data_IF_107584021139
#
_entry.id   IF_107584021139
#
_cell.length_a   1.000
_cell.length_b   1.000
_cell.length_c   1.000
_cell.angle_alpha   90.00
_cell.angle_beta   90.00
_cell.angle_gamma   90.00
#
_symmetry.space_group_name_H-M   'P 1'
#
loop_
_entity.id
_entity.type
_entity.pdbx_description
1 polymer ?
#
# COMPACT_ATOMS: atom_id res chain seq x y z
N UNK A 1 -8.24 -0.05 21.12
CA UNK A 1 -8.07 -0.59 19.74
C UNK A 1 -6.25 0.36 20.01
N UNK A 2 -5.45 -0.33 19.95
CA UNK A 2 -4.22 0.23 19.76
C UNK A 2 -3.51 -0.48 18.48
N UNK A 3 -2.59 1.04 17.96
CA UNK A 3 -2.09 0.92 16.54
C UNK A 3 -0.39 1.16 16.72
N UNK A 4 0.11 0.57 16.23
CA UNK A 4 1.55 1.22 15.45
C UNK A 4 1.42 1.30 14.34
N UNK A 5 2.54 2.28 13.89
CA UNK A 5 2.44 3.00 12.40
C UNK A 5 3.87 2.92 12.36
N UNK A 6 4.20 2.27 11.29
CA UNK A 6 5.65 2.47 10.07
C UNK A 6 5.92 2.47 9.21
N UNK A 7 6.78 3.45 8.41
CA UNK A 7 6.98 3.68 7.34
C UNK A 7 8.54 4.12 6.75
N UNK A 8 8.43 3.98 5.76
CA UNK A 8 10.27 3.44 5.10
C UNK A 8 9.35 4.00 3.72
N UNK A 9 10.40 4.80 3.07
CA UNK A 9 10.63 5.84 1.89
C UNK A 9 12.17 5.80 1.48
N UNK A 10 12.05 4.99 -0.40
CA UNK A 10 13.59 5.10 -0.65
C UNK A 10 13.53 5.56 -2.53
N UNK A 11 14.52 6.31 -2.33
CA UNK A 11 14.76 6.40 -3.63
C UNK A 11 15.07 5.60 -4.89
N UNK A 12 15.49 4.46 -4.04
CA UNK A 12 15.93 3.66 -5.22
C UNK A 12 16.76 3.63 -6.50
N UNK A 13 16.64 3.03 -7.78
CA UNK A 13 17.61 3.78 -8.76
C UNK A 13 17.37 4.83 -9.69
N UNK A 14 16.43 5.75 -8.84
CA UNK A 14 16.48 6.90 -9.26
C UNK A 14 16.93 8.35 -9.46
N UNK A 15 17.08 9.29 -9.79
CA UNK A 15 17.72 10.38 -9.69
C UNK A 15 17.99 11.21 -8.53
N UNK A 16 16.11 11.13 -8.01
CA UNK A 16 15.54 11.60 -6.67
C UNK A 16 14.42 10.82 -6.14
N UNK A 17 13.40 11.70 -5.43
CA UNK A 17 12.01 10.72 -5.15
C UNK A 17 11.37 11.03 -5.25
N UNK A 18 10.01 10.72 -5.72
CA UNK A 18 8.58 11.42 -6.20
C UNK A 18 7.80 10.93 -5.63
N UNK A 19 8.02 9.45 -4.68
CA UNK A 19 7.07 8.98 -3.71
C UNK A 19 7.42 10.08 -2.31
N UNK A 20 5.74 9.82 -1.79
CA UNK A 20 5.21 10.60 -0.56
C UNK A 20 4.24 10.26 0.15
N UNK A 21 4.43 9.71 1.57
CA UNK A 21 3.50 8.80 2.41
C UNK A 21 3.49 10.25 3.82
N UNK A 22 2.54 10.05 4.74
CA UNK A 22 2.21 10.60 5.45
C UNK A 22 0.65 9.66 6.09
N UNK A 23 0.76 10.68 7.61
CA UNK A 23 -0.47 9.98 8.23
C UNK A 23 -0.97 11.04 9.11
N UNK A 24 -2.05 10.98 9.62
CA UNK A 24 -2.68 12.07 10.97
C UNK A 24 -3.26 10.78 11.49
N UNK A 25 -3.67 11.93 12.80
CA UNK A 25 -4.64 11.12 14.24
C UNK A 25 -5.35 12.15 15.01
N UNK A 26 -6.05 11.50 15.55
CA UNK A 26 -6.50 12.37 16.84
C UNK A 26 -7.13 10.86 17.81
N UNK A 27 -7.96 11.30 18.73
CA UNK A 27 -8.73 10.15 19.57
C UNK A 27 -9.07 9.03 19.12
N UNK A 28 -10.08 9.18 17.81
CA UNK A 28 -11.23 8.31 17.21
C UNK A 28 -10.42 8.40 15.88
N UNK A 29 -9.63 9.21 14.94
CA UNK A 29 -9.87 8.57 13.62
C UNK A 29 -8.19 8.60 13.54
N UNK A 30 -7.85 7.84 12.22
CA UNK A 30 -6.46 7.93 12.11
C UNK A 30 -6.28 7.82 10.20
N UNK A 31 -5.93 8.56 9.72
CA UNK A 31 -5.72 8.87 8.05
C UNK A 31 -4.21 8.17 7.88
N UNK A 32 -3.83 7.16 7.01
CA UNK A 32 -2.76 7.20 6.32
C UNK A 32 -3.17 7.34 4.75
N UNK A 33 -1.96 7.41 4.47
CA UNK A 33 -1.61 8.11 2.97
C UNK A 33 -0.21 7.17 2.20
N UNK A 34 -0.60 7.13 1.18
CA UNK A 34 0.55 6.81 0.27
C UNK A 34 0.51 7.58 -1.35
N UNK A 35 1.50 8.12 -2.06
CA UNK A 35 1.35 8.82 -3.73
C UNK A 35 2.68 8.90 -4.35
N UNK A 36 2.64 8.24 -5.21
CA UNK A 36 3.93 8.15 -5.98
C UNK A 36 3.27 9.14 -7.39
N UNK A 37 4.39 10.28 -7.31
CA UNK A 37 4.35 11.41 -8.34
C UNK A 37 4.86 11.06 -9.28
N UNK A 38 4.35 11.25 -10.67
CA UNK A 38 4.40 11.21 -12.22
C UNK A 38 4.88 12.24 -12.93
N UNK A 39 6.02 12.48 -13.20
CA UNK A 39 5.86 13.89 -13.77
C UNK A 39 7.45 13.50 -14.80
N UNK A 40 7.54 13.16 -16.38
CA UNK A 40 8.85 12.94 -17.03
C UNK A 40 9.89 14.09 -17.63
N UNK A 41 9.47 15.41 -16.58
CA UNK A 41 10.20 16.28 -16.60
C UNK A 41 10.53 16.84 -15.36
N UNK A 42 10.32 16.69 -14.40
CA UNK A 42 9.95 16.89 -12.71
C UNK A 42 9.05 17.10 -12.79
N UNK A 43 8.72 17.42 -11.09
CA UNK A 43 7.03 17.88 -10.48
C UNK A 43 6.44 17.19 -10.54
N UNK A 44 6.81 15.67 -10.33
CA UNK A 44 5.85 14.60 -9.40
C UNK A 44 6.10 14.64 -8.00
N UNK A 45 7.14 15.07 -7.41
CA UNK A 45 7.36 15.26 -6.32
C UNK A 45 6.62 16.48 -5.58
N UNK A 46 6.25 17.65 -6.29
CA UNK A 46 5.21 18.56 -5.95
C UNK A 46 4.04 17.80 -6.37
N UNK A 47 3.50 17.48 -6.79
CA UNK A 47 1.87 16.70 -7.36
C UNK A 47 1.74 15.71 -5.85
N UNK A 48 2.76 14.97 -5.82
CA UNK A 48 2.51 13.65 -4.45
C UNK A 48 2.39 14.48 -3.67
N UNK A 49 3.03 15.62 -2.77
CA UNK A 49 3.09 16.34 -1.74
C UNK A 49 2.13 17.16 -1.35
N UNK A 50 1.41 17.72 -2.84
CA UNK A 50 0.18 18.91 -2.95
C UNK A 50 -0.84 18.04 -2.70
N UNK A 51 -1.32 16.40 -3.38
CA UNK A 51 -2.13 15.79 -3.01
C UNK A 51 -1.80 15.11 -1.22
N UNK A 52 -0.81 14.85 -0.93
CA UNK A 52 -0.81 14.44 0.40
C UNK A 52 -1.39 15.57 1.26
N UNK A 53 -0.50 16.87 1.23
CA UNK A 53 -1.30 18.14 1.73
C UNK A 53 -3.01 18.42 1.90
N UNK A 54 -3.47 17.98 0.27
CA UNK A 54 -4.82 17.92 0.79
C UNK A 54 -5.83 17.22 1.25
N UNK A 55 -5.32 15.79 1.39
CA UNK A 55 -6.06 14.63 1.48
C UNK A 55 -6.12 14.75 2.89
N UNK A 56 -4.83 15.05 3.47
CA UNK A 56 -4.58 15.20 4.77
C UNK A 56 -5.39 16.05 5.59
N UNK A 57 -5.02 17.59 5.18
CA UNK A 57 -5.79 18.68 5.50
C UNK A 57 -7.43 18.75 5.29
N UNK A 58 -7.99 18.34 4.26
CA UNK A 58 -9.19 18.10 4.39
C UNK A 58 -9.84 17.08 5.00
N UNK A 59 -9.30 15.63 5.27
CA UNK A 59 -9.78 14.48 6.70
C UNK A 59 -9.36 14.89 7.81
N UNK A 60 -8.49 16.08 8.07
CA UNK A 60 -8.34 16.04 9.60
C UNK A 60 -9.31 17.81 9.83
N UNK A 61 -9.84 18.37 8.92
CA UNK A 61 -10.80 19.67 9.30
C UNK A 61 -12.29 18.83 9.17
N UNK A 62 -12.56 17.48 8.48
CA UNK A 62 -14.05 17.38 8.87
C UNK A 62 -13.88 15.29 8.37
N UNK A 63 -13.25 14.58 9.92
CA UNK A 63 -13.58 13.15 9.44
C UNK A 63 -14.29 12.53 9.14
N UNK A 64 -14.55 11.59 8.19
CA UNK A 64 -15.29 10.81 7.81
C UNK A 64 -15.03 9.52 6.83
N UNK A 65 -15.77 8.88 6.93
CA UNK A 65 -15.55 7.06 6.25
C UNK A 65 -16.77 7.06 5.26
N UNK A 66 -18.03 8.12 4.83
CA UNK A 66 -18.47 8.03 3.79
C UNK A 66 -18.18 8.15 2.95
N UNK A 67 -18.44 7.25 1.63
CA UNK A 67 -18.21 7.15 0.50
C UNK A 67 -18.13 8.45 -0.08
N UNK A 68 -18.95 9.36 -0.27
CA UNK A 68 -19.11 10.60 -0.85
C UNK A 68 -18.19 11.63 0.08
N UNK A 69 -17.55 11.37 1.15
CA UNK A 69 -16.54 12.06 1.44
C UNK A 69 -15.37 11.90 1.07
N UNK A 70 -15.04 10.73 1.26
CA UNK A 70 -13.98 10.01 0.74
C UNK A 70 -13.26 10.26 -0.55
N UNK A 71 -14.30 10.16 -1.46
CA UNK A 71 -14.29 10.74 -3.19
C UNK A 71 -14.14 12.09 -3.02
N UNK A 72 -14.40 13.30 -2.40
CA UNK A 72 -14.85 14.63 -2.62
C UNK A 72 -13.31 14.74 -1.78
N UNK A 73 -12.55 14.08 -0.94
CA UNK A 73 -11.21 14.47 -0.37
C UNK A 73 -10.28 14.16 -2.11
N UNK A 74 -10.00 13.50 -2.75
CA UNK A 74 -9.65 12.76 -3.75
C UNK A 74 -9.83 14.14 -5.05
N UNK A 75 -11.16 14.34 -5.11
CA UNK A 75 -11.58 15.23 -6.21
C UNK A 75 -10.82 16.44 -5.92
N UNK A 76 -10.75 16.95 -4.68
CA UNK A 76 -10.57 18.25 -4.23
C UNK A 76 -9.01 18.26 -4.52
N UNK A 77 -8.06 16.73 -4.24
CA UNK A 77 -6.74 17.26 -4.00
C UNK A 77 -6.36 17.03 -5.50
N UNK A 78 -7.04 16.11 -6.64
CA UNK A 78 -7.06 16.74 -8.13
C UNK A 78 -7.17 18.07 -8.26
N UNK A 79 -7.92 18.87 -8.18
CA UNK A 79 -8.29 20.47 -8.27
C UNK A 79 -7.08 20.93 -7.71
N UNK A 80 -6.38 20.59 -6.64
CA UNK A 80 -5.41 21.67 -5.97
C UNK A 80 -3.81 21.16 -6.51
N UNK A 81 -3.63 19.78 -7.41
CA UNK A 81 -2.72 19.37 -8.42
C UNK A 81 -2.73 20.17 -9.80
N UNK A 82 -3.94 20.29 -10.40
CA UNK A 82 -3.89 20.90 -10.93
C UNK A 82 -3.65 22.33 -11.55
N UNK A 83 -4.14 22.95 -10.41
CA UNK A 83 -3.86 24.57 -10.00
C UNK A 83 -2.38 24.89 -9.75
N UNK A 84 -1.97 23.75 -9.42
CA UNK A 84 -0.64 23.85 -9.32
C UNK A 84 0.63 23.77 -10.26
N UNK A 85 -0.11 22.89 -11.38
CA UNK A 85 0.10 22.95 -13.04
C UNK A 85 0.23 24.27 -13.80
N UNK A 86 -1.02 25.28 -13.09
CA UNK A 86 -0.98 26.27 -13.87
C UNK A 86 0.43 27.31 -13.23
N UNK A 87 0.94 26.93 -12.61
CA UNK A 87 2.18 27.82 -12.06
C UNK A 87 3.06 27.38 -13.74
N UNK A 88 3.02 26.41 -14.22
CA UNK A 88 3.49 26.23 -15.83
C UNK A 88 5.33 25.60 -15.63
N UNK A 89 6.14 25.53 -16.47
CA UNK A 89 7.29 25.15 -16.67
C UNK A 89 7.18 23.34 -16.26
N UNK A 90 8.09 22.72 -15.45
CA UNK A 90 8.01 21.22 -15.37
C UNK A 90 6.66 21.01 -13.99
N UNK A 91 6.37 22.25 -13.74
CA UNK A 91 4.60 21.50 -13.07
C UNK A 91 3.24 21.12 -14.27
N UNK A 92 3.76 21.83 -15.05
CA UNK A 92 2.52 21.73 -16.57
C UNK A 92 1.83 20.15 -16.73
N UNK A 93 2.71 19.34 -16.60
CA UNK A 93 1.98 17.89 -16.86
C UNK A 93 2.55 16.99 -15.57
N UNK A 94 2.33 17.40 -14.29
CA UNK A 94 2.57 16.55 -13.32
C UNK A 94 1.69 15.93 -12.80
N UNK A 95 1.76 14.84 -12.12
CA UNK A 95 0.84 13.62 -12.34
C UNK A 95 1.04 13.17 -10.55
N UNK A 96 0.16 12.69 -9.95
CA UNK A 96 0.16 11.72 -9.11
C UNK A 96 -0.73 10.46 -8.65
N UNK A 97 -0.25 9.22 -8.41
CA UNK A 97 -1.53 8.30 -7.45
C UNK A 97 -1.71 8.77 -6.20
N UNK A 98 -3.00 8.22 -5.82
CA UNK A 98 -2.94 8.24 -4.36
C UNK A 98 -3.62 6.84 -3.75
N UNK A 99 -3.13 6.81 -3.02
CA UNK A 99 -4.16 5.86 -1.73
C UNK A 99 -3.95 6.36 -0.64
N UNK A 100 -5.45 6.10 -0.34
CA UNK A 100 -5.72 6.78 1.23
C UNK A 100 -6.49 5.94 1.98
N UNK A 101 -6.06 5.70 3.10
CA UNK A 101 -7.22 4.84 4.21
C UNK A 101 -7.15 5.64 5.65
N UNK A 102 -8.65 5.23 5.75
CA UNK A 102 -9.24 6.25 6.77
C UNK A 102 -9.84 5.33 7.89
N UNK A 103 -9.35 5.26 8.92
CA UNK A 103 -9.83 4.39 10.49
C UNK A 103 -10.70 5.24 11.37
N UNK A 104 -11.87 4.68 11.39
CA UNK A 104 -12.55 5.40 12.96
C UNK A 104 -12.20 3.89 13.70
N UNK A 105 -11.45 4.44 15.06
CA UNK A 105 -10.92 3.63 16.13
C UNK A 105 -12.30 3.20 16.84
N UNK A 106 -13.39 3.96 17.10
CA UNK A 106 -14.36 4.01 18.46
C UNK A 106 -14.77 2.55 17.26
N UNK A 107 -15.67 2.91 16.06
CA UNK A 107 -16.39 1.98 15.11
C UNK A 107 -15.12 0.78 14.59
N UNK A 108 -14.07 1.00 15.19
CA UNK A 108 -13.01 0.11 14.67
C UNK A 108 -13.49 -0.84 13.12
N UNK A 109 -13.85 -0.04 12.36
CA UNK A 109 -13.85 -0.10 10.83
C UNK A 109 -12.42 0.73 9.77
N UNK A 110 -12.27 0.55 8.84
CA UNK A 110 -11.42 0.88 8.01
C UNK A 110 -12.60 1.52 7.12
N UNK A 111 -12.12 2.04 5.80
CA UNK A 111 -12.66 2.39 4.39
C UNK A 111 -10.96 3.03 3.66
N UNK A 112 -11.14 2.62 2.47
CA UNK A 112 -10.18 3.20 1.45
C UNK A 112 -10.52 3.86 0.55
N UNK A 113 -9.86 4.97 -0.39
CA UNK A 113 -9.99 5.15 -1.22
C UNK A 113 -8.71 5.70 -1.83
N UNK A 114 -8.68 5.50 -3.37
CA UNK A 114 -7.95 5.67 -4.40
C UNK A 114 -7.97 6.06 -5.72
N UNK A 115 -6.40 6.54 -6.72
CA UNK A 115 -7.07 6.58 -7.68
C UNK A 115 -4.96 6.09 -8.31
N UNK A 116 -5.09 5.75 -9.23
CA UNK A 116 -3.83 5.10 -9.62
C UNK A 116 -3.68 3.39 -9.08
N UNK A 117 -2.25 3.26 -9.33
CA UNK A 117 -1.71 1.86 -8.88
C UNK A 117 -1.43 1.37 -7.48
N UNK A 118 -0.67 2.90 -6.79
CA UNK A 118 -0.20 2.62 -5.89
C UNK A 118 -1.50 1.76 -4.59
N UNK A 119 -1.06 0.45 -3.88
CA UNK A 119 -2.04 -0.13 -3.35
C UNK A 119 -2.18 0.05 -1.99
N UNK A 120 -3.38 -0.43 -1.21
CA UNK A 120 -3.50 -0.60 0.03
C UNK A 120 -4.25 -2.13 0.19
N UNK A 121 -3.29 -2.87 1.04
CA UNK A 121 -3.69 -4.19 1.29
C UNK A 121 -3.97 -4.02 2.99
N UNK A 122 -5.10 -5.19 3.14
CA UNK A 122 -5.52 -5.76 4.09
C UNK A 122 -5.21 -7.05 4.80
N UNK A 123 -4.26 -7.16 5.46
CA UNK A 123 -3.80 -8.65 5.91
C UNK A 123 -4.37 -9.31 7.48
N UNK A 124 -4.83 -10.16 7.30
CA UNK A 124 -5.66 -11.35 8.58
C UNK A 124 -5.72 -12.37 8.37
N UNK A 125 -4.91 -12.75 9.90
CA UNK A 125 -4.54 -14.31 9.95
C UNK A 125 -3.40 -14.84 9.09
N UNK A 126 -2.74 -13.55 8.71
CA UNK A 126 -1.45 -13.82 7.62
C UNK A 126 -1.80 -13.84 6.65
N UNK A 127 -2.65 -13.72 5.74
CA UNK A 127 -3.71 -13.85 4.53
C UNK A 127 -3.70 -12.45 4.15
N UNK A 128 -3.50 -11.89 2.61
CA UNK A 128 -4.72 -10.77 1.75
C UNK A 128 -5.86 -10.92 2.44
N UNK A 129 -6.76 -10.33 2.65
CA UNK A 129 -8.24 -10.27 2.36
C UNK A 129 -9.03 -9.47 1.84
N UNK A 130 -8.16 -8.38 1.86
CA UNK A 130 -8.74 -7.43 0.35
C UNK A 130 -7.56 -6.44 -0.13
N UNK A 131 -7.52 -5.85 -0.99
CA UNK A 131 -6.79 -4.91 -1.97
C UNK A 131 -7.20 -4.57 -2.83
N UNK A 132 -6.60 -3.06 -3.19
CA UNK A 132 -7.24 -1.92 -4.01
C UNK A 132 -6.96 -3.29 -6.10
N UNK A 133 -8.25 -2.30 -6.53
CA UNK A 133 -7.97 -2.81 -7.99
C UNK A 133 -7.19 -1.91 -8.98
N UNK A 134 -5.76 -1.93 -9.15
CA UNK A 134 -5.43 -0.68 -9.73
C UNK A 134 -5.97 -0.18 -10.85
N UNK A 135 -6.27 1.06 -11.13
CA UNK A 135 -6.43 1.74 -12.79
C UNK A 135 -5.58 1.93 -13.81
N UNK A 136 -5.00 1.20 -14.08
CA UNK A 136 -4.21 0.67 -14.73
C UNK A 136 -4.46 -0.48 -16.25
N UNK A 137 -3.41 0.16 -17.34
CA UNK A 137 -4.25 -0.87 -18.69
C UNK A 137 -3.88 -2.63 -18.47
N UNK A 138 -2.96 -2.65 -17.68
CA UNK A 138 -2.88 -4.02 -17.37
C UNK A 138 -4.27 -4.66 -17.11
N UNK A 139 -4.07 -3.81 -15.72
CA UNK A 139 -5.74 -4.20 -14.96
C UNK A 139 -6.77 -4.07 -15.82
N UNK A 140 -7.08 -3.37 -16.65
CA UNK A 140 -7.79 -3.54 -17.34
C UNK A 140 -8.42 -4.82 -18.57
N UNK A 141 -6.78 -5.22 -18.94
CA UNK A 141 -6.47 -6.61 -19.72
C UNK A 141 -7.14 -7.73 -19.17
N UNK A 142 -6.63 -7.92 -17.50
CA UNK A 142 -6.84 -8.99 -16.40
C UNK A 142 -8.67 -9.31 -16.31
N UNK A 143 -9.45 -8.18 -16.20
CA UNK A 143 -10.63 -8.29 -15.99
C UNK A 143 -11.37 -8.60 -17.20
N UNK A 144 -10.86 -8.22 -18.40
CA UNK A 144 -11.11 -8.74 -19.94
C UNK A 144 -10.47 -10.00 -20.16
N UNK A 145 -10.49 -10.89 -19.18
CA UNK A 145 -9.46 -12.22 -19.11
C UNK A 145 -8.92 -12.17 -20.58
N UNK A 146 -7.09 -11.22 -20.99
CA UNK A 146 -6.83 -11.27 -21.55
C UNK A 146 -5.47 -11.79 -21.17
N UNK A 147 -5.20 -11.07 -19.74
CA UNK A 147 -3.89 -11.50 -19.23
C UNK A 147 -4.77 -12.38 -17.89
N UNK A 148 -3.79 -12.81 -17.25
CA UNK A 148 -3.71 -13.29 -15.29
C UNK A 148 -3.05 -12.45 -15.14
N UNK A 149 -2.66 -12.20 -13.34
CA UNK A 149 -1.99 -11.31 -12.88
C UNK A 149 -0.80 -11.33 -12.77
N UNK A 150 -0.28 -12.57 -13.24
CA UNK A 150 1.41 -12.50 -13.88
C UNK A 150 1.86 -12.13 -14.85
N UNK A 151 1.23 -12.42 -15.73
CA UNK A 151 0.86 -11.86 -17.47
C UNK A 151 0.75 -10.30 -16.90
N UNK A 152 -0.21 -9.80 -15.91
CA UNK A 152 0.27 -8.26 -16.14
C UNK A 152 1.12 -7.65 -15.75
N UNK A 153 1.88 -8.43 -14.20
CA UNK A 153 3.45 -8.02 -14.14
C UNK A 153 4.16 -8.14 -14.72
N UNK A 154 4.19 -8.64 -15.68
CA UNK A 154 5.39 -9.14 -16.71
C UNK A 154 5.28 -8.08 -17.53
N UNK A 155 4.36 -7.15 -17.83
CA UNK A 155 3.78 -6.80 -19.04
C UNK A 155 4.61 -5.77 -19.43
N UNK A 156 5.30 -5.54 -20.73
CA UNK A 156 5.73 -4.26 -21.33
C UNK A 156 5.04 -2.70 -21.34
N UNK A 157 3.96 -2.66 -20.73
CA UNK A 157 2.97 -1.46 -20.75
C UNK A 157 2.25 -1.70 -19.52
N UNK A 158 2.88 -2.28 -18.00
CA UNK A 158 2.15 -2.53 -16.67
C UNK A 158 1.91 -1.21 -16.09
N UNK A 159 3.34 -0.10 -16.31
CA UNK A 159 3.33 0.85 -15.95
C UNK A 159 2.33 2.29 -16.42
N UNK A 160 1.58 2.05 -17.19
CA UNK A 160 0.14 2.28 -18.31
C UNK A 160 -0.52 2.88 -17.01
N UNK A 161 -0.77 3.82 -16.73
CA UNK A 161 -1.61 4.38 -15.47
C UNK A 161 -2.72 4.58 -16.67
N UNK A 162 -4.02 4.91 -16.45
CA UNK A 162 -5.57 5.07 -16.83
C UNK A 162 -6.08 6.14 -16.05
N UNK A 163 -5.45 6.01 -14.98
CA UNK A 163 -5.96 7.37 -13.86
C UNK A 163 -4.61 7.91 -12.66
N UNK A 164 -4.88 8.83 -12.78
CA UNK A 164 -4.24 9.68 -11.98
C UNK A 164 -4.49 11.07 -11.37
N UNK A 165 -4.25 11.94 -9.83
CA UNK A 165 -4.33 13.06 -9.96
C UNK A 165 -3.41 13.87 -10.60
N UNK A 166 -4.31 15.29 -10.96
CA UNK A 166 -3.37 16.38 -11.85
C UNK A 166 -4.25 15.99 -13.57
N UNK A 167 -5.44 15.24 -13.79
CA UNK A 167 -5.76 15.00 -15.25
C UNK A 167 -6.89 16.11 -15.34
N UNK A 168 -6.75 16.95 -16.55
CA UNK A 168 -7.65 18.15 -17.07
C UNK A 168 -8.12 18.04 -17.82
N UNK A 169 -8.55 17.07 -18.30
CA UNK A 169 -9.54 16.69 -19.33
C UNK A 169 -10.46 16.07 -18.86
N UNK A 170 -10.26 14.93 -17.96
CA UNK A 170 -11.15 13.52 -17.92
C UNK A 170 -10.94 13.90 -16.44
N UNK A 171 -11.69 13.64 -15.48
CA UNK A 171 -11.86 13.49 -13.88
C UNK A 171 -11.30 12.11 -13.60
N UNK A 172 -10.57 12.28 -12.20
CA UNK A 172 -9.82 10.76 -12.49
C UNK A 172 -10.94 9.79 -11.82
N UNK A 173 -10.55 8.37 -12.46
CA UNK A 173 -11.21 7.47 -11.58
C UNK A 173 -10.63 7.28 -10.29
N UNK A 174 -11.98 7.18 -9.51
CA UNK A 174 -11.62 7.30 -7.73
C UNK A 174 -12.45 5.29 -7.38
N UNK A 175 -11.98 4.88 -7.14
CA UNK A 175 -12.56 3.85 -6.35
C UNK A 175 -12.60 3.94 -4.54
N UNK A 176 -13.48 3.92 -4.32
CA UNK A 176 -13.72 3.57 -2.81
C UNK A 176 -14.03 2.22 -2.35
N UNK A 177 -13.22 1.81 -1.31
CA UNK A 177 -13.90 0.66 -0.58
C UNK A 177 -15.31 0.30 0.31
N UNK A 178 -15.69 -0.35 0.57
CA UNK A 178 -16.73 -0.74 1.32
C UNK A 178 -15.91 -0.72 2.54
N UNK A 179 -16.99 -0.34 4.10
CA UNK A 179 -15.85 0.11 5.18
C UNK A 179 -16.01 -1.56 5.70
N UNK A 180 -14.95 -1.43 5.98
CA UNK A 180 -14.29 -3.17 6.49
C UNK A 180 -14.23 -2.86 7.95
N UNK A 181 -15.06 -4.40 8.59
CA UNK A 181 -14.24 -4.32 10.17
C UNK A 181 -12.71 -4.55 10.49
N UNK A 182 -12.12 -3.78 11.57
CA UNK A 182 -11.06 -4.07 11.89
C UNK A 182 -11.03 -5.04 13.23
N UNK A 183 -9.88 -5.59 12.98
CA UNK A 183 -9.75 -7.14 14.03
C UNK A 183 -8.40 -6.70 14.77
N UNK A 184 -8.12 -7.11 16.08
CA UNK A 184 -7.10 -7.24 16.75
C UNK A 184 -5.83 -8.36 15.91
N UNK A 185 -4.84 -8.39 15.45
CA UNK A 185 -3.98 -9.04 14.29
C UNK A 185 -3.85 -8.49 13.05
N UNK A 186 -4.54 -7.50 12.61
CA UNK A 186 -5.04 -7.10 10.89
C UNK A 186 -3.99 -6.29 11.04
N UNK A 187 -3.36 -6.20 9.73
CA UNK A 187 -2.13 -5.48 9.34
C UNK A 187 -2.52 -4.74 7.80
N UNK A 188 -2.70 -3.49 7.78
CA UNK A 188 -2.50 -2.25 7.06
C UNK A 188 -1.50 -2.26 6.29
N UNK A 189 -1.24 -2.38 4.63
CA UNK A 189 -0.05 -1.79 3.91
C UNK A 189 -0.70 -0.82 2.93
N UNK A 190 -0.33 0.47 2.68
CA UNK A 190 0.01 1.31 2.25
C UNK A 190 1.70 0.97 1.18
N UNK A 191 1.17 1.18 -0.27
CA UNK A 191 2.32 1.22 -0.90
C UNK A 191 2.62 1.45 -1.98
N UNK A 192 3.84 2.49 -2.81
CA UNK A 192 3.93 2.60 -4.58
C UNK A 192 3.81 1.58 -5.37
N UNK A 193 4.26 1.14 -6.34
CA UNK A 193 4.08 0.35 -7.17
C UNK A 193 5.92 -0.58 -7.53
N UNK A 194 6.79 1.01 -6.63
CA UNK A 194 8.50 -0.03 -6.62
C UNK A 194 8.48 -1.21 -5.21
N UNK A 195 7.52 -1.14 -4.89
CA UNK A 195 6.53 -2.12 -3.93
C UNK A 195 6.71 -3.56 -4.15
N UNK A 196 5.06 -3.64 -4.65
CA UNK A 196 4.43 -4.62 -5.07
C UNK A 196 5.04 -5.27 -6.55
N UNK A 197 5.51 -3.98 -7.30
CA UNK A 197 5.68 -4.70 -8.33
C UNK A 197 7.12 -5.97 -8.54
N UNK A 198 8.02 -5.70 -7.92
CA UNK A 198 9.19 -6.41 -7.70
C UNK A 198 8.79 -7.53 -6.83
N UNK A 199 8.25 -7.88 -5.90
CA UNK A 199 7.70 -8.84 -4.43
C UNK A 199 6.67 -9.33 -5.04
N UNK A 200 5.45 -8.90 -5.18
CA UNK A 200 4.28 -9.96 -5.63
C UNK A 200 3.61 -10.33 -4.53
N UNK A 201 2.73 -10.62 -4.05
CA UNK A 201 1.60 -10.82 -3.13
C UNK A 201 2.36 -12.25 -2.08
N UNK A 202 2.77 -12.81 -2.61
CA UNK A 202 3.19 -14.10 -1.94
C UNK A 202 4.33 -13.27 -1.14
N UNK A 203 5.37 -12.98 -1.71
CA UNK A 203 6.60 -12.35 -1.31
C UNK A 203 6.23 -11.41 0.13
N UNK A 204 4.89 -10.84 0.25
CA UNK A 204 4.31 -9.42 0.68
C UNK A 204 3.78 -10.38 2.12
N UNK A 205 3.23 -12.10 2.10
CA UNK A 205 2.65 -12.94 2.85
C UNK A 205 3.97 -13.48 3.69
N UNK A 206 4.57 -13.80 2.81
CA UNK A 206 5.66 -14.61 3.41
C UNK A 206 6.53 -13.81 4.19
N UNK A 207 7.53 -12.15 4.42
CA UNK A 207 7.68 -12.04 4.57
C UNK A 207 7.17 -11.05 6.09
N UNK A 208 5.34 -10.74 6.17
CA UNK A 208 4.87 -11.08 6.80
C UNK A 208 4.58 -11.68 7.83
N UNK A 209 4.52 -13.09 7.60
CA UNK A 209 4.87 -14.58 8.35
C UNK A 209 6.24 -14.46 9.38
N UNK A 210 7.59 -14.04 8.40
CA UNK A 210 8.45 -13.91 9.33
C UNK A 210 8.75 -13.21 10.13
N UNK A 211 7.89 -11.98 10.06
CA UNK A 211 7.72 -10.91 11.12
C UNK A 211 7.13 -10.60 12.38
N UNK A 212 7.23 -9.79 13.56
CA UNK A 212 7.01 -9.93 14.47
C UNK A 212 6.59 -8.80 14.83
N UNK A 213 7.19 -7.62 14.51
CA UNK A 213 6.36 -6.24 14.50
C UNK A 213 6.65 -5.70 12.91
N UNK A 214 5.89 -3.79 13.23
CA UNK A 214 5.91 -3.74 11.98
C UNK A 214 7.21 -3.15 11.74
N UNK A 215 7.99 -2.71 12.34
CA UNK A 215 9.75 -2.55 11.77
C UNK A 215 10.26 -3.74 11.50
N UNK A 216 10.60 -4.42 11.81
CA UNK A 216 10.42 -5.71 11.56
C UNK A 216 10.59 -6.33 9.78
N UNK A 217 8.88 -6.09 9.57
CA UNK A 217 8.60 -6.52 8.63
C UNK A 217 8.70 -5.27 7.48
N UNK A 218 9.01 -3.99 7.43
CA UNK A 218 9.32 -3.26 6.82
C UNK A 218 10.95 -3.01 6.49
N UNK A 219 11.56 -3.59 7.37
CA UNK A 219 13.15 -4.11 7.39
C UNK A 219 13.27 -5.30 6.28
N UNK A 220 12.32 -6.32 6.11
CA UNK A 220 12.07 -7.35 5.49
C UNK A 220 12.00 -6.80 4.26
N UNK A 221 10.81 -5.93 3.94
CA UNK A 221 10.41 -5.60 2.80
C UNK A 221 11.63 -5.06 2.21
N UNK A 222 11.84 -3.77 2.97
CA UNK A 222 13.53 -3.35 1.95
C UNK A 222 14.43 -4.15 1.83
N UNK A 223 15.14 -5.34 2.32
CA UNK A 223 15.83 -5.99 1.78
C UNK A 223 15.36 -6.92 0.77
N UNK A 224 14.02 -7.47 0.73
CA UNK A 224 13.60 -8.19 -0.59
C UNK A 224 13.67 -7.21 -1.89
N UNK A 225 13.30 -5.87 -1.64
CA UNK A 225 12.78 -5.40 -2.47
C UNK A 225 14.16 -4.70 -3.40
N UNK A 226 15.45 -4.67 -1.98
CA UNK A 226 17.08 -4.42 -2.71
C UNK A 226 17.45 -5.82 -3.15
N UNK A 227 16.95 -7.25 -2.65
CA UNK A 227 17.39 -8.00 -3.57
C UNK A 227 16.87 -8.28 -5.38
N UNK A 228 15.88 -7.60 -5.40
CA UNK A 228 15.07 -8.02 -6.86
C UNK A 228 15.27 -7.04 -7.42
N UNK A 229 16.29 -5.77 -6.94
CA UNK A 229 16.46 -4.47 -7.85
C UNK A 229 17.19 -4.61 -8.78
N UNK A 230 16.82 -3.99 -9.98
CA UNK A 230 17.20 -4.10 -11.33
C UNK A 230 17.80 -2.81 -11.55
N UNK A 231 19.55 -2.27 -12.06
CA UNK A 231 19.64 -0.90 -12.54
C UNK A 231 18.56 0.35 -12.47
N UNK A 232 18.81 1.18 -12.17
CA UNK A 232 17.40 2.58 -12.46
C UNK A 232 15.95 1.87 -11.64
N UNK A 233 15.56 0.78 -10.75
CA UNK A 233 14.35 0.48 -10.05
C UNK A 233 13.70 1.67 -9.41
N UNK A 234 12.14 1.70 -9.05
CA UNK A 234 11.75 3.04 -8.82
C UNK A 234 12.03 3.08 -7.90
N UNK A 235 11.45 4.56 -7.08
CA UNK A 235 11.30 4.96 -6.04
C UNK A 235 10.41 3.58 -5.53
N UNK A 236 10.51 3.38 -4.01
CA UNK A 236 9.44 2.65 -3.38
C UNK A 236 9.01 2.95 -1.58
N UNK A 237 7.60 2.96 -1.46
CA UNK A 237 7.19 3.53 -0.33
C UNK A 237 6.58 2.37 0.61
N UNK A 238 6.94 2.56 1.46
CA UNK A 238 6.33 1.66 2.59
C UNK A 238 5.10 2.28 3.44
N UNK A 239 3.82 2.23 3.89
CA UNK A 239 3.18 2.49 5.22
C UNK A 239 2.56 1.34 5.49
N UNK A 240 2.83 0.91 6.94
CA UNK A 240 2.49 -0.34 7.71
C UNK A 240 1.58 0.30 9.01
N UNK A 241 0.51 -0.49 8.96
CA UNK A 241 -0.31 0.16 10.44
C UNK A 241 -0.59 -1.68 10.85
N UNK A 242 -0.29 -1.83 12.07
CA UNK A 242 -0.60 -2.95 12.86
C UNK A 242 -1.64 -2.53 13.76
N UNK A 243 -2.83 -3.13 14.08
CA UNK A 243 -3.45 -3.37 15.01
C UNK A 243 -3.26 -4.46 16.04
N UNK A 244 -2.91 -4.09 17.15
CA UNK A 244 -2.04 -4.57 18.37
C UNK A 244 -3.10 -5.22 18.87
N UNK A 245 -2.71 -6.47 19.00
CA UNK A 245 -3.69 -7.46 20.07
C UNK A 245 -3.35 -7.21 21.45
N UNK A 246 -4.82 -6.63 22.62
CA UNK A 246 -4.19 -6.75 24.00
C UNK A 246 -3.70 -7.91 24.33
N UNK A 247 -2.79 -8.43 25.07
CA UNK A 247 -2.42 -9.24 25.52
C UNK A 247 -3.41 -10.30 26.35
N UNK A 248 -4.59 -9.62 26.54
CA UNK A 248 -5.69 -10.91 27.72
C UNK A 248 -6.60 -11.30 26.01
N UNK A 249 -6.41 -10.87 24.80
CA UNK A 249 -6.61 -12.19 23.54
C UNK A 249 -5.58 -12.43 22.70
N UNK A 250 -4.36 -12.36 22.85
CA UNK A 250 -3.40 -13.45 22.34
C UNK A 250 -3.47 -14.69 22.72
N UNK A 251 -4.41 -15.11 23.65
CA UNK A 251 -4.74 -16.57 23.89
C UNK A 251 -5.98 -16.84 23.18
N UNK A 252 -6.64 -16.58 22.41
CA UNK A 252 -7.92 -17.24 21.36
C UNK A 252 -7.23 -17.19 20.25
N UNK A 253 -6.23 -16.58 19.86
CA UNK A 253 -5.29 -16.80 18.37
C UNK A 253 -4.58 -17.72 18.34
N UNK A 254 -3.91 -18.67 18.83
CA UNK A 254 -2.94 -19.33 19.18
C UNK A 254 -3.85 -20.67 17.85
N UNK A 255 -3.30 -21.15 16.80
CA UNK A 255 -3.37 -22.00 16.24
C UNK A 255 -3.45 -23.44 17.33
N UNK A 256 -4.56 -24.23 17.67
CA UNK A 256 -4.46 -25.20 18.17
C UNK A 256 -3.68 -26.22 17.31
N UNK A 257 -2.47 -26.69 18.08
CA UNK A 257 -1.32 -27.50 17.48
C UNK A 257 -1.65 -28.35 16.70
N UNK A 258 -1.96 -29.00 15.55
CA UNK A 258 -2.05 -29.80 14.76
C UNK A 258 -0.85 -31.08 15.16
N UNK A 259 -0.83 -31.98 15.92
CA UNK A 259 0.13 -32.72 16.07
C UNK A 259 0.99 -33.14 14.50
N UNK A 260 2.01 -32.61 14.34
CA UNK A 260 2.49 -33.44 12.93
C UNK A 260 3.22 -34.37 13.83
N UNK A 261 2.21 -35.82 13.18
CA UNK A 261 2.65 -36.78 13.13
C UNK A 261 4.18 -37.07 12.36
N UNK A 262 4.66 -37.20 12.84
CA UNK A 262 6.03 -37.47 12.13
C UNK A 262 6.14 -38.87 11.55
N UNK A 263 6.61 -39.35 10.48
CA UNK A 263 6.20 -41.03 10.29
C UNK A 263 7.54 -41.49 10.97
N UNK A 264 7.37 -42.49 11.53
CA UNK A 264 8.22 -43.33 11.96
C UNK A 264 9.30 -44.13 10.88
N UNK A 265 10.43 -44.09 11.10
CA UNK A 265 11.30 -44.83 10.56
C UNK A 265 12.68 -44.32 9.60
N UNK A 266 13.34 -44.35 10.57
CA UNK A 266 15.31 -44.16 9.81
C UNK A 266 16.05 -44.06 11.44
N UNK A 267 16.22 -44.81 11.91
CA UNK A 267 16.86 -45.66 12.89
C UNK A 267 18.42 -45.41 12.56
N UNK A 268 18.98 -44.55 13.57
CA UNK A 268 20.81 -44.40 13.80
C UNK A 268 21.65 -45.36 13.20
N UNK A 269 22.10 -45.31 11.91
CA UNK A 269 23.64 -46.72 11.61
C UNK A 269 24.53 -46.01 12.32
N UNK A 270 24.95 -47.53 13.21
CA UNK A 270 26.26 -46.77 13.66
C UNK A 270 27.60 -46.98 13.31
N UNK A 271 28.56 -46.14 13.51
CA UNK A 271 29.66 -45.88 13.22
C UNK A 271 30.37 -46.99 13.48
N UNK A 272 31.44 -48.17 12.60
CA UNK A 272 32.26 -48.86 12.72
C UNK A 272 34.16 -47.72 13.65
N UNK A 273 34.07 -48.49 14.34
CA UNK A 273 35.95 -48.32 14.89
C UNK A 273 36.11 -48.81 14.25
N UNK A 274 37.29 -48.50 13.66
CA UNK A 274 38.81 -48.48 14.09
C UNK A 274 39.58 -47.33 13.00
#
# INVERSE_FOLDING_TARGET
>A
MEIEIVTLSRQGGRNYNEDVHGHWHDERYVACLVADGAGGHGGGDVAAATARTSMLGGFSAAPSLDEASLRALVEQANLDVVARQAEGGKLAGMRSTIVFAAIDLEQQVLAWVHSGDSRAYLFRGGAVVARTTDHSLVQQMVAGGMLDEEGARLHPQRNMLLSALGSVEEAPDITVSDRMRLLPGDVLLLCSDGVWEPLGDEVLVDTLHASRTPSQWTELLDTQIKSHAKPGHDNYTVLTLWVIADDSDATRLMPTGGEVTMPAGLEPTEKPAD
#
